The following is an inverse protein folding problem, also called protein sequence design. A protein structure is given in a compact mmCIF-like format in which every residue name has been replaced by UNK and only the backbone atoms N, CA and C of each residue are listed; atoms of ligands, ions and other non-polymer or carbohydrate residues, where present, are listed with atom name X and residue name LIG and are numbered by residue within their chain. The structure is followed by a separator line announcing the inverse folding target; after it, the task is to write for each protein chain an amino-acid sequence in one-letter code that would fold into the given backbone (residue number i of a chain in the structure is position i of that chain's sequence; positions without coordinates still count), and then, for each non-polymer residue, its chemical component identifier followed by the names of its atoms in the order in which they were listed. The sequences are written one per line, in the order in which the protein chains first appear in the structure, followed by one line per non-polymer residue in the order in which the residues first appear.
data_IF_907943942023
#
_entry.id   IF_907943942023
#
_cell.length_a   1.000
_cell.length_b   1.000
_cell.length_c   1.000
_cell.angle_alpha   90.00
_cell.angle_beta   90.00
_cell.angle_gamma   90.00
#
_symmetry.space_group_name_H-M   'P 1'
#
loop_
_entity.id
_entity.type
_entity.pdbx_description
1 polymer ?
#
# COMPACT_ATOMS: atom_id res chain seq x y z
N UNK A 1 -24.59 14.03 -11.38
CA UNK A 1 -23.15 14.58 -12.26
C UNK A 1 -22.40 13.35 -11.61
N UNK A 2 -21.30 12.58 -12.09
CA UNK A 2 -20.47 11.42 -11.83
C UNK A 2 -19.18 12.12 -12.18
N UNK A 3 -18.33 11.20 -11.31
CA UNK A 3 -16.35 11.61 -11.86
C UNK A 3 -16.47 10.49 -13.19
N UNK A 4 -15.84 11.18 -14.53
CA UNK A 4 -15.00 11.13 -15.40
C UNK A 4 -13.91 10.36 -15.73
N UNK A 5 -13.16 10.09 -13.92
CA UNK A 5 -12.00 9.62 -14.07
C UNK A 5 -12.07 7.88 -14.09
N UNK A 6 -11.47 7.50 -14.90
CA UNK A 6 -11.63 6.45 -14.59
C UNK A 6 -11.52 5.21 -14.10
N UNK A 7 -10.46 5.30 -13.50
CA UNK A 7 -10.07 4.86 -11.67
C UNK A 7 -10.38 5.48 -10.53
N UNK A 8 -12.02 6.26 -10.54
CA UNK A 8 -12.22 6.71 -9.43
C UNK A 8 -13.11 5.53 -8.63
N UNK A 9 -13.10 5.45 -7.25
CA UNK A 9 -13.27 4.10 -6.46
C UNK A 9 -14.78 4.41 -6.37
N UNK A 10 -15.33 5.50 -6.49
CA UNK A 10 -16.89 5.35 -6.48
C UNK A 10 -17.10 6.58 -7.43
N UNK A 11 -17.54 6.83 -8.50
CA UNK A 11 -17.75 7.76 -9.56
C UNK A 11 -19.04 8.68 -8.97
N UNK A 12 -20.32 7.70 -8.58
CA UNK A 12 -21.24 8.60 -8.40
C UNK A 12 -21.72 8.77 -6.97
N UNK A 13 -20.99 8.88 -5.61
CA UNK A 13 -20.90 8.86 -4.35
C UNK A 13 -19.82 10.47 -3.98
N UNK A 14 -20.36 11.06 -4.48
CA UNK A 14 -19.91 12.34 -3.97
C UNK A 14 -21.22 13.56 -3.66
N UNK A 15 -20.57 14.19 -2.91
CA UNK A 15 -21.46 15.69 -2.52
C UNK A 15 -21.41 16.51 -3.43
N UNK A 16 -20.10 16.75 -3.80
CA UNK A 16 -19.88 17.59 -4.84
C UNK A 16 -18.94 17.01 -6.33
N UNK A 17 -19.03 17.85 -7.06
CA UNK A 17 -18.38 17.61 -8.17
C UNK A 17 -17.90 19.26 -9.16
N UNK A 18 -16.79 18.71 -9.22
CA UNK A 18 -16.17 20.09 -10.04
C UNK A 18 -15.82 19.20 -11.48
N UNK A 19 -15.85 20.84 -12.66
CA UNK A 19 -15.87 20.41 -14.11
C UNK A 19 -14.45 21.06 -14.24
N UNK A 20 -13.72 20.17 -14.57
CA UNK A 20 -12.18 21.19 -15.03
C UNK A 20 -12.19 21.59 -16.43
N UNK A 21 -12.10 22.62 -16.45
CA UNK A 21 -11.61 23.78 -17.89
C UNK A 21 -9.98 24.44 -17.82
N UNK A 22 -10.31 25.17 -19.03
CA UNK A 22 -8.82 26.18 -19.48
C UNK A 22 -8.82 26.86 -17.91
N UNK A 23 -9.52 27.22 -17.27
CA UNK A 23 -9.14 28.44 -16.36
C UNK A 23 -8.98 27.99 -15.32
N UNK A 24 -9.02 26.51 -14.65
CA UNK A 24 -8.45 25.61 -13.67
C UNK A 24 -7.25 25.77 -13.16
N UNK A 25 -7.05 26.91 -12.35
CA UNK A 25 -5.48 26.73 -11.80
C UNK A 25 -5.45 26.72 -10.37
N UNK A 26 -6.14 26.23 -9.74
CA UNK A 26 -6.55 25.35 -8.21
C UNK A 26 -5.31 24.93 -7.90
N UNK A 27 -4.64 25.13 -6.72
CA UNK A 27 -3.56 24.51 -6.32
C UNK A 27 -1.74 24.52 -6.42
N UNK A 28 -1.59 25.39 -7.69
CA UNK A 28 -0.63 25.66 -8.21
C UNK A 28 -0.22 24.67 -9.36
N UNK A 29 -1.43 23.53 -9.86
CA UNK A 29 -0.99 22.14 -10.65
C UNK A 29 -1.34 22.75 -11.93
N UNK A 30 -0.73 21.89 -13.02
CA UNK A 30 -0.94 21.85 -14.32
C UNK A 30 -2.32 20.80 -14.30
N UNK A 31 -3.38 21.41 -14.67
CA UNK A 31 -4.94 20.69 -15.20
C UNK A 31 -5.58 20.44 -16.38
N UNK A 32 -4.17 20.37 -17.27
CA UNK A 32 -4.39 20.57 -19.04
C UNK A 32 -4.74 19.36 -19.32
N UNK A 33 -4.03 18.31 -18.86
CA UNK A 33 -4.41 16.99 -19.10
C UNK A 33 -5.71 16.46 -18.10
N UNK A 34 -6.50 16.80 -17.40
CA UNK A 34 -7.46 16.98 -17.29
C UNK A 34 -9.15 17.63 -17.59
N UNK A 35 -8.27 19.02 -18.58
CA UNK A 35 -9.35 19.49 -18.88
C UNK A 35 -11.02 18.90 -19.73
N UNK A 36 -11.95 18.75 -19.51
CA UNK A 36 -13.36 18.02 -19.86
C UNK A 36 -13.41 17.03 -18.82
N UNK A 37 -12.78 16.78 -18.03
CA UNK A 37 -13.23 16.11 -16.67
C UNK A 37 -14.08 16.46 -15.93
N UNK A 38 -15.03 15.63 -15.44
CA UNK A 38 -15.43 15.80 -14.19
C UNK A 38 -15.04 15.25 -12.91
N UNK A 39 -14.64 15.85 -12.24
CA UNK A 39 -13.87 15.16 -10.99
C UNK A 39 -14.47 15.07 -9.62
N UNK A 40 -14.68 14.20 -8.66
CA UNK A 40 -15.61 14.10 -7.58
C UNK A 40 -15.09 15.06 -6.30
N UNK A 41 -15.10 15.18 -5.45
CA UNK A 41 -14.21 15.65 -4.26
C UNK A 41 -13.55 15.67 -4.06
N UNK A 42 -12.94 13.92 -4.32
CA UNK A 42 -12.11 13.12 -3.43
C UNK A 42 -11.11 13.08 -4.56
N UNK A 43 -11.06 13.15 -5.81
CA UNK A 43 -10.52 13.24 -6.98
C UNK A 43 -9.89 14.96 -7.30
N UNK A 44 -10.97 15.85 -6.61
CA UNK A 44 -10.36 17.23 -7.26
C UNK A 44 -9.11 17.94 -6.16
N UNK A 45 -9.43 16.90 -4.82
CA UNK A 45 -8.44 17.33 -3.72
C UNK A 45 -7.26 16.98 -3.94
N UNK A 46 -7.34 15.61 -4.44
CA UNK A 46 -6.53 15.05 -4.69
C UNK A 46 -5.33 15.37 -5.53
N UNK A 47 -5.89 15.90 -6.78
CA UNK A 47 -5.42 16.55 -7.87
C UNK A 47 -4.64 17.75 -7.33
N UNK A 48 -5.36 18.43 -6.75
CA UNK A 48 -5.05 20.12 -6.29
C UNK A 48 -3.85 19.73 -5.38
N UNK A 49 -3.89 18.81 -4.29
CA UNK A 49 -3.00 18.72 -3.47
C UNK A 49 -1.70 18.14 -3.93
N UNK A 50 -1.53 17.00 -4.72
CA UNK A 50 -0.59 15.86 -5.18
C UNK A 50 -0.27 16.42 -6.52
N UNK A 51 -1.14 16.64 -7.48
CA UNK A 51 -0.66 16.55 -8.78
C UNK A 51 -0.95 15.44 -9.47
N UNK A 52 -1.54 14.65 -8.89
CA UNK A 52 -1.76 13.06 -9.63
C UNK A 52 -2.91 12.79 -8.94
N UNK A 53 -3.85 11.96 -9.55
CA UNK A 53 -5.16 11.42 -9.39
C UNK A 53 -4.83 9.93 -9.23
N UNK A 54 -3.71 9.28 -8.85
CA UNK A 54 -3.39 7.52 -8.76
C UNK A 54 -3.50 7.63 -7.78
N UNK A 55 -4.64 6.71 -7.28
CA UNK A 55 -4.85 6.26 -6.07
C UNK A 55 -3.62 4.74 -5.70
N UNK A 56 -2.76 5.28 -5.00
CA UNK A 56 -1.64 4.45 -4.19
C UNK A 56 -2.45 3.74 -3.69
N UNK A 57 -2.27 2.48 -4.66
CA UNK A 57 -3.53 1.46 -4.51
C UNK A 57 -3.71 0.81 -3.69
N UNK A 58 -4.95 1.55 -2.20
CA UNK A 58 -5.43 0.26 -2.00
C UNK A 58 -6.85 0.23 -2.37
N UNK A 59 -6.69 -0.71 -3.34
CA UNK A 59 -7.40 -1.62 -3.41
C UNK A 59 -7.56 -2.78 -2.86
N UNK A 60 -9.03 -2.80 -2.69
CA UNK A 60 -9.13 -3.94 -2.07
C UNK A 60 -9.00 -4.56 -2.37
N UNK A 61 -8.05 -5.68 -2.11
CA UNK A 61 -8.33 -7.23 -2.45
C UNK A 61 -9.31 -8.32 -2.73
N UNK A 62 -9.02 -8.50 -3.56
CA UNK A 62 -10.57 -9.75 -3.53
C UNK A 62 -10.55 -10.63 -2.50
N UNK A 63 -11.55 -10.80 -1.51
CA UNK A 63 -11.60 -12.03 -0.75
C UNK A 63 -10.68 -12.85 -1.02
N UNK A 64 -10.42 -13.60 -2.23
CA UNK A 64 -9.83 -14.54 -1.86
C UNK A 64 -8.09 -14.16 -1.56
N UNK A 65 -8.08 -13.44 -2.31
CA UNK A 65 -6.36 -12.86 -2.05
C UNK A 65 -6.05 -11.67 -1.07
N UNK A 66 -6.74 -11.75 -0.25
CA UNK A 66 -6.76 -11.47 1.49
C UNK A 66 -5.69 -12.26 2.14
N UNK A 67 -4.71 -12.60 1.82
CA UNK A 67 -3.88 -13.94 1.97
C UNK A 67 -2.44 -13.05 2.57
N UNK A 68 -1.81 -12.66 3.40
CA UNK A 68 -0.23 -12.70 3.45
C UNK A 68 0.71 -13.64 2.46
N UNK A 69 1.64 -13.22 1.71
CA UNK A 69 2.02 -14.15 0.80
C UNK A 69 3.50 -14.35 1.38
N UNK A 70 3.69 -13.97 2.26
CA UNK A 70 5.14 -13.85 3.12
C UNK A 70 4.75 -14.92 3.76
N UNK A 71 6.07 -15.77 3.89
CA UNK A 71 6.24 -17.25 4.15
C UNK A 71 6.25 -17.41 5.66
N UNK A 72 6.87 -16.15 6.21
CA UNK A 72 7.24 -16.27 7.79
C UNK A 72 6.32 -15.72 8.39
N UNK A 73 4.71 -15.41 8.05
CA UNK A 73 3.97 -14.62 8.46
C UNK A 73 3.36 -15.64 9.36
N UNK A 74 2.78 -15.66 10.56
CA UNK A 74 2.78 -16.29 11.39
C UNK A 74 0.75 -16.18 11.14
N UNK A 75 0.19 -14.91 10.66
CA UNK A 75 -1.28 -14.78 10.37
C UNK A 75 -1.47 -14.41 9.40
N UNK A 76 -2.00 -14.89 8.49
CA UNK A 76 -1.40 -14.54 6.87
C UNK A 76 -3.12 -14.28 6.24
N UNK A 77 -3.83 -14.94 7.24
CA UNK A 77 -5.40 -14.10 6.32
C UNK A 77 -5.87 -13.53 7.66
N UNK A 78 -5.58 -13.04 8.91
CA UNK A 78 -6.27 -12.52 9.94
C UNK A 78 -6.18 -10.94 10.21
N UNK A 79 -5.91 -10.24 8.87
CA UNK A 79 -5.56 -8.99 8.79
C UNK A 79 -6.63 -8.20 8.50
N UNK A 80 -7.20 -7.26 8.69
CA UNK A 80 -8.50 -6.52 8.81
C UNK A 80 -7.68 -5.40 7.05
N UNK A 81 -6.51 -5.60 6.78
CA UNK A 81 -6.20 -4.76 5.56
C UNK A 81 -4.86 -5.38 4.83
N UNK A 82 -4.94 -5.42 3.69
CA UNK A 82 -4.19 -6.28 3.02
C UNK A 82 -3.07 -5.55 1.75
N UNK A 83 -2.14 -5.28 1.40
CA UNK A 83 -1.20 -3.75 0.93
C UNK A 83 -0.40 -5.52 -0.40
N UNK A 84 -0.94 -5.55 -1.54
CA UNK A 84 -0.14 -5.61 -2.73
C UNK A 84 1.17 -4.74 -3.02
N UNK A 85 2.12 -5.10 -2.86
CA UNK A 85 3.42 -4.33 -3.25
C UNK A 85 3.65 -4.58 -4.83
N UNK A 86 3.83 -3.52 -5.60
CA UNK A 86 3.98 -3.75 -7.06
C UNK A 86 5.61 -3.49 -7.22
N UNK A 87 5.96 -3.78 -8.61
CA UNK A 87 7.46 -3.51 -8.62
C UNK A 87 7.83 -2.22 -8.89
N UNK A 88 9.01 -1.79 -8.44
CA UNK A 88 9.21 -0.54 -8.71
C UNK A 88 8.73 0.43 -7.57
N UNK A 89 8.24 0.06 -6.35
CA UNK A 89 7.13 1.10 -5.61
C UNK A 89 8.94 1.77 -4.76
N UNK A 90 8.76 2.48 -4.38
CA UNK A 90 10.05 3.26 -3.55
C UNK A 90 9.12 4.34 -2.15
N UNK A 91 8.42 3.67 -2.30
CA UNK A 91 7.33 4.70 -0.97
C UNK A 91 8.22 4.31 0.43
N UNK A 92 8.49 5.26 1.31
CA UNK A 92 9.02 4.96 2.37
C UNK A 92 10.18 5.32 2.67
N UNK A 93 11.20 5.27 1.40
CA UNK A 93 12.70 5.56 1.79
C UNK A 93 13.68 3.99 2.06
N UNK A 94 12.16 3.31 1.29
CA UNK A 94 12.75 1.39 1.58
C UNK A 94 12.70 0.96 -0.06
N UNK A 95 13.46 0.11 -0.07
CA UNK A 95 13.65 -0.91 -1.43
C UNK A 95 12.74 -2.23 -1.40
N UNK A 96 11.46 -1.87 -1.55
CA UNK A 96 10.32 -3.19 -2.02
C UNK A 96 11.15 -4.11 -2.87
N UNK A 97 12.06 -4.26 -3.58
CA UNK A 97 11.87 -4.88 -4.50
C UNK A 97 12.23 -6.25 -4.35
N UNK A 98 12.53 -6.81 -2.89
CA UNK A 98 12.83 -8.44 -2.73
C UNK A 98 11.37 -8.63 -2.25
N UNK A 99 10.17 -7.46 -2.35
CA UNK A 99 8.63 -7.67 -1.79
C UNK A 99 7.93 -7.57 -3.12
N UNK A 100 8.12 -7.05 -3.86
CA UNK A 100 7.30 -6.94 -5.04
C UNK A 100 7.11 -7.72 -5.59
N UNK A 101 5.69 -7.76 -5.92
CA UNK A 101 4.60 -8.88 -6.30
C UNK A 101 3.98 -9.50 -5.02
N UNK A 102 4.28 -9.40 -4.09
CA UNK A 102 3.87 -10.26 -2.73
C UNK A 102 2.67 -9.41 -2.54
N UNK A 103 1.50 -9.79 -1.82
CA UNK A 103 0.39 -9.51 -0.34
C UNK A 103 0.94 -9.46 0.61
N UNK A 104 1.08 -8.23 1.47
CA UNK A 104 1.73 -8.14 2.64
C UNK A 104 0.73 -7.43 3.64
N UNK A 105 0.10 -8.55 4.77
CA UNK A 105 -0.77 -7.93 5.84
C UNK A 105 -0.14 -6.61 6.64
N UNK A 106 -1.54 -6.00 7.10
CA UNK A 106 -0.70 -4.66 7.92
C UNK A 106 0.91 -4.81 8.59
N UNK A 107 0.44 -6.07 9.48
CA UNK A 107 1.61 -6.37 10.21
C UNK A 107 2.93 -6.08 9.71
N UNK A 108 2.83 -7.15 8.41
CA UNK A 108 4.24 -7.38 7.50
C UNK A 108 4.58 -5.97 7.13
N UNK A 109 3.73 -5.38 6.55
CA UNK A 109 3.30 -4.14 6.09
C UNK A 109 4.44 -3.04 6.11
N UNK A 110 4.00 -2.67 7.62
CA UNK A 110 4.33 -2.07 8.89
C UNK A 110 5.39 -1.83 9.35
N UNK A 111 6.03 -3.41 9.72
CA UNK A 111 7.23 -4.04 9.77
C UNK A 111 8.46 -3.46 8.41
N UNK A 112 8.11 -4.29 7.57
CA UNK A 112 8.77 -3.51 6.27
C UNK A 112 9.14 -1.83 5.84
N UNK A 113 8.11 -1.09 6.29
CA UNK A 113 8.20 0.08 6.13
C UNK A 113 9.03 0.45 7.40
N UNK A 114 9.10 0.14 8.08
CA UNK A 114 9.97 0.35 9.41
C UNK A 114 11.04 0.24 9.80
N UNK A 115 11.53 -0.86 9.18
CA UNK A 115 12.76 -2.11 9.30
C UNK A 115 13.68 -2.35 8.32
N UNK A 116 13.30 -1.85 6.87
CA UNK A 116 13.30 -2.52 5.35
C UNK A 116 13.75 -3.88 5.07
N UNK A 117 13.12 -4.90 6.46
CA UNK A 117 12.85 -6.47 6.44
C UNK A 117 12.05 -6.68 6.88
N UNK A 118 11.32 -8.06 6.47
CA UNK A 118 10.08 -8.83 6.75
C UNK A 118 10.88 -10.17 7.69
N UNK A 119 12.08 -9.71 7.83
CA UNK A 119 12.60 -10.87 8.88
C UNK A 119 12.45 -10.61 10.52
N UNK A 120 12.12 -11.77 10.88
CA UNK A 120 11.75 -12.01 12.35
C UNK A 120 13.11 -12.30 13.04
N UNK A 121 13.40 -11.24 13.86
CA UNK A 121 14.42 -11.96 15.00
C UNK A 121 14.31 -13.03 15.26
N UNK A 122 15.20 -14.05 15.16
CA UNK A 122 14.45 -15.39 15.74
C UNK A 122 14.75 -15.53 16.94
N UNK A 123 13.77 -15.58 18.00
CA UNK A 123 13.45 -16.17 19.24
C UNK A 123 12.90 -17.55 18.78
N UNK A 124 12.99 -18.14 18.17
CA UNK A 124 12.40 -19.25 17.58
C UNK A 124 13.26 -20.43 18.33
N UNK A 125 11.95 -20.70 19.95
CA UNK A 125 12.68 -21.96 20.47
C UNK A 125 12.91 -22.74 19.52
N UNK A 126 14.83 -23.41 19.83
CA UNK A 126 14.99 -24.59 19.29
C UNK A 126 14.40 -25.88 19.53
N UNK A 127 14.26 -26.26 18.61
CA UNK A 127 13.47 -27.81 18.34
C UNK A 127 14.15 -28.88 19.96
N UNK A 128 13.70 -29.27 20.61
CA UNK A 128 14.42 -29.78 22.03
C UNK A 128 15.84 -30.77 21.99
N UNK A 129 15.78 -31.20 20.25
CA UNK A 129 16.75 -31.94 20.74
C UNK A 129 18.29 -30.95 20.83
N UNK A 130 18.51 -30.20 20.13
CA UNK A 130 19.67 -29.27 20.11
C UNK A 130 19.86 -28.24 21.76
N UNK A 131 19.46 -28.32 22.72
CA UNK A 131 20.09 -27.58 23.68
C UNK A 131 21.20 -28.22 24.66
N UNK A 132 22.21 -28.36 23.70
CA UNK A 132 23.44 -28.30 24.91
C UNK A 132 24.37 -26.99 24.06
N UNK A 133 24.76 -25.95 25.18
CA UNK A 133 25.78 -25.24 24.57
C UNK A 133 26.90 -25.50 24.41
N UNK A 134 27.52 -25.60 22.98
CA UNK A 134 28.92 -26.01 22.65
C UNK A 134 30.04 -25.15 23.23
N UNK A 135 29.72 -24.23 24.26
CA UNK A 135 31.01 -23.61 24.69
C UNK A 135 31.22 -23.94 26.15
N UNK A 136 32.93 -24.62 25.81
CA UNK A 136 33.69 -24.62 26.87
C UNK A 136 33.42 -24.09 28.32
N UNK A 137 32.90 -24.68 29.16
CA UNK A 137 32.81 -23.79 30.72
C UNK A 137 31.10 -23.55 31.23
N UNK A 138 30.34 -24.35 30.18
CA UNK A 138 28.77 -24.19 30.89
C UNK A 138 28.47 -25.76 31.57
N UNK A 139 28.82 -25.65 32.97
CA UNK A 139 28.66 -26.64 33.57
C UNK A 139 27.47 -26.31 34.33
#
# INVERSE_FOLDING_TARGET
KRCTYDKCPKPAESAKFYSIDNSTTAGGRDWSGLVGHVLCRTCYNRFRGRGTLDHAHHSPLAKVERRCSYELCSRPGESRQFYQIEAGRTTGGQDWSQVAGKVLCHACYNRFWRNGSLERGHNTALEGGSRKCAYEGCT
#
